data_IF_066483926748
#
_entry.id   IF_066483926748
#
_cell.length_a   1.000
_cell.length_b   1.000
_cell.length_c   1.000
_cell.angle_alpha   90.00
_cell.angle_beta   90.00
_cell.angle_gamma   90.00
#
_symmetry.space_group_name_H-M   'P 1'
#
loop_
_entity.id
_entity.type
_entity.pdbx_description
1 polymer ?
#
# COMPACT_ATOMS: atom_id res chain seq x y z
N UNK A 1 -34.46 -35.64 9.94
CA UNK A 1 -33.87 -36.72 9.02
C UNK A 1 -34.00 -37.11 7.57
N UNK A 2 -32.92 -36.66 7.22
CA UNK A 2 -32.58 -36.37 5.61
C UNK A 2 -31.80 -37.76 5.23
N UNK A 3 -32.28 -38.07 4.28
CA UNK A 3 -32.38 -39.44 3.40
C UNK A 3 -31.11 -39.33 3.37
N UNK A 4 -29.94 -40.72 3.56
CA UNK A 4 -28.59 -40.65 2.74
C UNK A 4 -28.45 -40.49 1.21
N UNK A 5 -29.70 -41.05 0.59
CA UNK A 5 -29.38 -41.19 -1.03
C UNK A 5 -29.71 -40.14 -1.35
N UNK A 6 -30.04 -38.71 -1.20
CA UNK A 6 -30.01 -37.19 -1.45
C UNK A 6 -28.58 -37.03 -1.74
N UNK A 7 -27.63 -37.21 -0.42
CA UNK A 7 -26.80 -36.87 -0.12
C UNK A 7 -25.66 -37.49 -1.19
N UNK A 8 -25.94 -38.54 -1.32
CA UNK A 8 -24.75 -39.46 -2.47
C UNK A 8 -24.73 -39.15 -3.67
N UNK A 9 -26.70 -38.56 -3.97
CA UNK A 9 -26.66 -37.67 -5.26
C UNK A 9 -26.07 -36.33 -5.44
N UNK A 10 -26.06 -35.27 -4.24
CA UNK A 10 -25.54 -34.26 -4.56
C UNK A 10 -24.04 -34.10 -4.77
N UNK A 11 -23.32 -35.40 -3.93
CA UNK A 11 -22.02 -35.06 -3.96
C UNK A 11 -21.74 -35.57 -5.10
N UNK A 12 -22.20 -36.82 -6.56
CA UNK A 12 -21.82 -37.04 -7.21
C UNK A 12 -22.29 -35.99 -8.40
N UNK A 13 -22.75 -35.13 -8.14
CA UNK A 13 -23.13 -33.98 -9.18
C UNK A 13 -22.25 -33.00 -8.72
N UNK A 14 -21.43 -32.40 -7.64
CA UNK A 14 -20.49 -32.15 -7.17
C UNK A 14 -19.33 -31.85 -8.03
N UNK A 15 -19.14 -33.65 -7.63
CA UNK A 15 -17.69 -34.08 -8.17
C UNK A 15 -17.94 -34.13 -10.11
N UNK A 16 -19.12 -34.31 -10.63
CA UNK A 16 -19.33 -34.22 -12.02
C UNK A 16 -19.00 -32.47 -12.19
N UNK A 17 -19.37 -31.57 -11.70
CA UNK A 17 -19.41 -30.44 -11.73
C UNK A 17 -17.62 -29.93 -11.43
N UNK A 18 -17.10 -30.06 -10.32
CA UNK A 18 -15.99 -29.79 -10.22
C UNK A 18 -14.85 -30.72 -11.41
N UNK A 19 -15.13 -31.84 -11.70
CA UNK A 19 -14.72 -32.48 -12.72
C UNK A 19 -14.77 -32.03 -14.31
N UNK A 20 -15.45 -30.96 -14.42
CA UNK A 20 -15.78 -30.45 -15.80
C UNK A 20 -14.88 -29.31 -16.50
N UNK A 21 -14.09 -29.55 -17.35
CA UNK A 21 -13.61 -28.86 -18.23
C UNK A 21 -13.31 -27.16 -17.77
N UNK A 22 -14.47 -26.70 -17.79
CA UNK A 22 -15.24 -25.59 -17.57
C UNK A 22 -14.56 -24.78 -16.31
N UNK A 23 -15.50 -25.59 -15.23
CA UNK A 23 -14.95 -25.52 -13.91
C UNK A 23 -13.50 -25.43 -13.62
N UNK A 24 -12.48 -26.52 -14.03
CA UNK A 24 -11.55 -26.54 -13.80
C UNK A 24 -10.73 -25.40 -14.55
N UNK A 25 -11.08 -24.68 -15.91
CA UNK A 25 -10.75 -23.76 -16.41
C UNK A 25 -10.69 -22.45 -15.50
N UNK A 26 -12.34 -22.45 -15.26
CA UNK A 26 -12.55 -21.25 -14.63
C UNK A 26 -12.03 -21.01 -13.03
N UNK A 27 -11.72 -22.46 -12.21
CA UNK A 27 -10.37 -22.63 -11.32
C UNK A 27 -9.39 -22.29 -11.43
N UNK A 28 -8.43 -22.90 -12.84
CA UNK A 28 -7.46 -22.20 -12.83
C UNK A 28 -7.36 -20.44 -13.35
N UNK A 29 -7.76 -20.35 -14.41
CA UNK A 29 -8.45 -18.72 -14.30
C UNK A 29 -8.66 -17.93 -13.43
N UNK A 30 -9.45 -18.30 -12.66
CA UNK A 30 -9.40 -17.39 -11.26
C UNK A 30 -7.91 -17.68 -9.69
N UNK A 31 -7.28 -18.76 -10.09
CA UNK A 31 -5.92 -18.96 -9.28
C UNK A 31 -4.88 -18.30 -10.09
N UNK A 32 -4.76 -18.28 -11.30
CA UNK A 32 -3.97 -17.10 -12.53
C UNK A 32 -4.45 -15.47 -11.80
N UNK A 33 -5.77 -14.77 -11.53
CA UNK A 33 -5.99 -14.02 -11.49
C UNK A 33 -5.57 -13.60 -10.42
N UNK A 34 -5.67 -14.08 -9.66
CA UNK A 34 -5.62 -14.26 -7.92
C UNK A 34 -3.94 -13.89 -7.64
N UNK A 35 -3.15 -15.29 -8.48
CA UNK A 35 -1.71 -14.95 -8.25
C UNK A 35 -0.98 -13.50 -8.85
N UNK A 36 -1.54 -13.29 -9.91
CA UNK A 36 -1.18 -11.99 -10.19
C UNK A 36 -1.61 -10.61 -9.88
N UNK A 37 -2.87 -10.67 -9.52
CA UNK A 37 -3.27 -9.39 -7.97
C UNK A 37 -2.44 -9.73 -6.90
N UNK A 38 -2.14 -11.00 -6.19
CA UNK A 38 -0.74 -11.13 -5.16
C UNK A 38 0.43 -10.61 -5.60
N UNK A 39 0.84 -10.51 -6.87
CA UNK A 39 2.39 -10.25 -7.38
C UNK A 39 2.42 -8.59 -7.61
N UNK A 40 1.10 -8.14 -7.71
CA UNK A 40 0.57 -6.61 -8.22
C UNK A 40 0.57 -5.87 -6.65
N UNK A 41 0.71 -6.58 -5.41
CA UNK A 41 0.68 -5.97 -3.80
C UNK A 41 2.00 -5.68 -4.04
N UNK A 42 2.94 -6.44 -4.56
CA UNK A 42 4.80 -6.23 -4.36
C UNK A 42 5.44 -5.11 -5.02
N UNK A 43 4.24 -4.55 -5.94
CA UNK A 43 5.03 -3.40 -6.62
C UNK A 43 4.32 -1.91 -5.48
N UNK A 44 3.73 -1.86 -4.53
CA UNK A 44 3.83 -0.62 -3.94
C UNK A 44 4.62 -0.37 -2.90
N UNK A 45 5.87 0.18 -3.62
CA UNK A 45 7.26 0.93 -2.85
C UNK A 45 6.54 1.90 -2.23
N UNK A 46 5.81 1.95 -1.11
CA UNK A 46 5.57 3.42 -0.22
C UNK A 46 7.15 3.85 0.08
N UNK A 47 7.56 4.88 -0.72
CA UNK A 47 8.73 5.30 0.37
C UNK A 47 8.85 5.40 1.71
N UNK A 48 9.83 6.05 2.34
CA UNK A 48 10.13 6.01 3.59
C UNK A 48 9.24 7.10 4.37
N UNK A 49 8.92 8.73 3.36
CA UNK A 49 8.46 9.54 4.42
C UNK A 49 6.66 9.18 4.01
N UNK A 50 6.59 8.69 3.24
CA UNK A 50 4.93 8.53 3.26
C UNK A 50 4.52 7.43 4.08
N UNK A 51 5.18 6.44 4.67
CA UNK A 51 5.31 5.56 5.62
C UNK A 51 5.10 6.47 6.83
N UNK A 52 6.25 7.60 7.35
CA UNK A 52 6.31 8.40 8.35
C UNK A 52 4.55 8.96 8.63
N UNK A 53 4.43 9.70 7.44
CA UNK A 53 3.25 10.69 7.34
C UNK A 53 1.98 10.38 7.50
N UNK A 54 1.70 8.48 6.98
CA UNK A 54 1.02 7.95 7.36
C UNK A 54 0.83 7.47 8.59
N UNK A 55 1.84 7.04 9.72
CA UNK A 55 2.05 6.95 10.63
C UNK A 55 1.25 8.01 12.03
N UNK A 56 1.60 9.48 11.49
CA UNK A 56 1.06 10.13 11.94
C UNK A 56 -0.31 10.58 11.39
N UNK A 57 -1.34 9.98 10.48
CA UNK A 57 -2.32 9.84 10.11
C UNK A 57 -3.04 11.26 10.30
N UNK A 58 -4.75 10.50 10.66
CA UNK A 58 -5.63 12.33 10.23
C UNK A 58 -6.02 12.79 11.86
N UNK A 59 -4.88 11.89 12.66
CA UNK A 59 -4.91 12.61 14.04
C UNK A 59 -3.60 13.69 14.65
N UNK A 60 -3.26 14.57 14.09
CA UNK A 60 -2.09 15.30 13.93
C UNK A 60 -2.97 16.59 14.69
N UNK A 61 -1.99 16.45 15.75
CA UNK A 61 -1.88 17.64 17.06
C UNK A 61 -1.42 18.89 16.77
N UNK A 62 -1.94 20.08 17.17
CA UNK A 62 -1.67 21.22 16.57
C UNK A 62 -0.53 21.59 17.17
N UNK A 63 0.31 22.19 15.69
CA UNK A 63 1.61 22.11 15.73
C UNK A 63 2.84 21.10 15.53
N UNK A 64 1.98 19.51 15.70
CA UNK A 64 2.77 18.51 14.79
C UNK A 64 3.20 18.49 13.43
N UNK A 65 4.51 18.44 13.87
CA UNK A 65 5.26 18.46 12.55
C UNK A 65 4.74 17.31 11.30
N UNK A 66 4.32 17.25 10.10
CA UNK A 66 4.43 16.28 9.13
C UNK A 66 5.18 16.86 7.63
N UNK A 67 5.68 15.57 7.91
CA UNK A 67 6.94 15.76 6.71
C UNK A 67 6.09 15.61 5.37
N UNK A 68 6.91 16.57 4.58
CA UNK A 68 6.19 16.48 3.07
C UNK A 68 7.13 15.58 1.90
N UNK A 69 6.26 14.68 1.55
CA UNK A 69 6.91 13.64 0.49
C UNK A 69 6.21 13.70 -1.15
N UNK A 70 6.77 13.49 -1.27
CA UNK A 70 7.26 13.51 -3.28
C UNK A 70 6.17 12.65 -3.92
N UNK A 71 5.84 12.39 -5.20
CA UNK A 71 4.94 11.08 -5.83
C UNK A 71 5.72 9.69 -5.40
N UNK A 72 6.48 9.90 -5.18
CA UNK A 72 7.50 8.25 -4.59
C UNK A 72 6.84 8.61 -3.46
N UNK A 73 6.83 8.84 -2.54
CA UNK A 73 7.11 8.93 -1.17
C UNK A 73 8.12 9.05 -0.18
N UNK A 74 8.76 9.10 -0.97
CA UNK A 74 10.57 9.94 -0.23
C UNK A 74 10.12 11.39 -0.35
N UNK A 75 11.22 12.02 0.79
CA UNK A 75 11.21 13.10 1.59
C UNK A 75 11.49 14.60 0.08
N UNK A 76 10.78 15.53 -0.35
CA UNK A 76 10.83 16.28 -0.79
C UNK A 76 12.51 17.03 0.23
N UNK A 77 13.36 17.66 -0.47
CA UNK A 77 14.46 17.83 -0.67
C UNK A 77 14.32 19.58 1.17
N UNK A 78 13.29 20.19 0.59
CA UNK A 78 12.52 20.92 1.42
C UNK A 78 11.37 20.97 2.14
N UNK A 79 12.46 20.62 3.54
CA UNK A 79 10.81 20.48 4.58
C UNK A 79 11.10 21.85 5.29
N UNK A 80 9.53 22.15 5.68
CA UNK A 80 9.49 23.72 6.11
C UNK A 80 7.76 23.44 7.51
N UNK A 81 7.69 23.70 8.61
CA UNK A 81 7.15 23.99 9.66
C UNK A 81 6.44 25.12 9.30
N UNK A 82 4.79 24.96 8.89
CA UNK A 82 4.12 26.05 8.52
C UNK A 82 4.32 27.57 8.63
N UNK A 83 5.61 27.54 7.64
CA UNK A 83 6.20 29.41 7.87
C UNK A 83 6.80 29.89 9.19
N UNK A 84 7.18 28.51 9.85
CA UNK A 84 7.94 28.90 10.73
C UNK A 84 9.94 29.26 10.57
N UNK A 85 9.72 27.75 9.90
CA UNK A 85 11.95 27.15 9.44
C UNK A 85 11.59 26.29 8.64
N UNK A 86 12.52 26.76 7.51
CA UNK A 86 12.32 25.35 6.73
C UNK A 86 13.81 25.28 6.86
N UNK A 87 13.85 23.49 6.44
CA UNK A 87 15.34 23.02 6.43
C UNK A 87 15.23 22.10 4.96
N UNK A 88 16.91 21.79 4.56
CA UNK A 88 16.80 20.90 3.73
C UNK A 88 17.40 19.33 4.20
N UNK A 89 16.96 18.45 3.87
CA UNK A 89 16.85 17.45 4.26
C UNK A 89 17.50 16.07 3.00
N UNK A 90 18.28 15.04 3.09
CA UNK A 90 18.14 13.97 2.55
C UNK A 90 16.70 13.27 2.04
N UNK A 91 17.33 12.93 0.69
CA UNK A 91 15.00 12.41 0.39
C UNK A 91 14.85 11.30 0.55
N UNK A 92 16.03 10.39 1.05
CA UNK A 92 15.38 8.87 1.27
C UNK A 92 15.84 8.93 3.04
N UNK A 93 16.40 9.33 3.51
CA UNK A 93 16.32 9.49 5.29
C UNK A 93 15.39 10.31 5.77
N UNK A 94 15.35 11.71 5.14
CA UNK A 94 14.91 12.57 6.27
C UNK A 94 15.67 13.51 6.65
N UNK A 95 16.69 13.32 7.11
CA UNK A 95 17.90 13.75 7.79
C UNK A 95 18.07 15.16 7.83
N UNK A 96 18.01 15.55 8.58
CA UNK A 96 18.10 17.13 8.14
C UNK A 96 19.91 17.27 7.66
N UNK A 97 19.55 18.70 6.79
CA UNK A 97 21.02 18.60 5.95
C UNK A 97 21.28 20.18 6.36
N UNK A 98 22.12 21.02 7.23
CA UNK A 98 22.48 22.09 7.03
C UNK A 98 21.71 22.52 7.80
N UNK A 99 21.80 23.94 7.83
CA UNK A 99 21.14 24.95 8.79
C UNK A 99 19.67 25.26 8.11
N UNK A 100 18.49 25.58 9.47
CA UNK A 100 17.22 25.72 8.91
C UNK A 100 16.95 27.00 8.45
N UNK A 101 16.46 28.14 7.82
CA UNK A 101 16.17 29.24 7.69
C UNK A 101 14.57 30.14 8.01
N UNK A 102 14.39 31.17 7.87
CA UNK A 102 12.67 31.47 7.90
C UNK A 102 12.75 31.84 6.00
N UNK A 103 12.99 32.18 5.63
CA UNK A 103 12.59 32.36 3.96
C UNK A 103 13.64 31.88 3.31
N UNK A 104 13.37 31.54 1.75
CA UNK A 104 13.56 31.72 0.56
C UNK A 104 14.92 30.17 0.97
N UNK A 105 14.56 29.51 1.41
CA UNK A 105 15.56 27.98 1.58
C UNK A 105 15.53 27.11 -0.24
N UNK A 106 16.88 26.98 -0.03
CA UNK A 106 17.76 26.35 -1.58
C UNK A 106 17.79 25.64 -1.33
N UNK A 107 17.56 24.43 -1.60
CA UNK A 107 18.38 22.85 -1.24
C UNK A 107 18.24 21.97 -2.83
N UNK A 108 19.77 22.10 -3.21
CA UNK A 108 20.33 21.96 -3.95
C UNK A 108 19.92 20.46 -4.66
#
# INVERSE_FOLDING_TARGET
>A
MGDPMYFGFLSKLSDRFTRSHIFNMMRQLFLIVLALAVLAQIAHGEGNCAKERNAIGQNVAPGQFVPRCDSNGDYKKAQCNDGAYCYCVDTKTGKQMGKSKRFGIKCD
#
